data_IF_758133478217
#
_entry.id   IF_758133478217
#
_cell.length_a   1.000
_cell.length_b   1.000
_cell.length_c   1.000
_cell.angle_alpha   90.00
_cell.angle_beta   90.00
_cell.angle_gamma   90.00
#
_symmetry.space_group_name_H-M   'P 1'
#
loop_
_entity.id
_entity.type
_entity.pdbx_description
1 polymer ?
#
# COMPACT_ATOMS: atom_id res chain seq x y z
N UNK A 1 -23.94 10.90 8.45
CA UNK A 1 -23.49 12.79 9.03
C UNK A 1 -21.98 13.18 8.82
N UNK A 2 -21.65 14.03 8.56
CA UNK A 2 -20.41 14.57 9.45
C UNK A 2 -20.29 14.55 11.03
N UNK A 3 -18.99 14.23 10.79
CA UNK A 3 -18.44 14.08 12.49
C UNK A 3 -18.67 15.84 13.29
N UNK A 4 -18.50 16.83 12.07
CA UNK A 4 -18.28 17.77 13.01
C UNK A 4 -19.35 18.79 12.53
N UNK A 5 -20.54 18.21 11.50
CA UNK A 5 -21.54 19.06 11.43
C UNK A 5 -23.06 18.09 10.98
N UNK A 6 -24.29 18.19 11.26
CA UNK A 6 -25.55 17.83 11.01
C UNK A 6 -25.45 17.89 9.56
N UNK A 7 -25.06 18.23 8.81
CA UNK A 7 -24.98 18.36 7.39
C UNK A 7 -23.87 17.13 6.64
N UNK A 8 -24.37 16.87 5.23
CA UNK A 8 -23.44 16.06 4.63
C UNK A 8 -22.11 16.30 4.56
N UNK A 9 -21.29 15.59 4.96
CA UNK A 9 -20.09 15.33 5.07
C UNK A 9 -19.38 15.37 3.37
N UNK A 10 -18.12 16.57 3.18
CA UNK A 10 -17.53 16.93 1.96
C UNK A 10 -16.38 16.17 1.72
N UNK A 11 -15.98 15.54 2.83
CA UNK A 11 -14.75 14.64 2.57
C UNK A 11 -14.43 14.05 3.93
N UNK A 12 -13.50 13.30 3.78
CA UNK A 12 -13.48 11.84 4.48
C UNK A 12 -12.07 12.16 5.50
N UNK A 13 -11.15 12.20 6.55
CA UNK A 13 -9.91 12.15 6.66
C UNK A 13 -9.94 10.87 7.03
N UNK A 14 -8.71 9.89 6.57
CA UNK A 14 -9.34 8.49 7.50
C UNK A 14 -7.50 7.81 8.10
N UNK A 15 -7.35 7.72 8.92
CA UNK A 15 -5.93 7.65 9.67
C UNK A 15 -5.73 6.09 9.57
N UNK A 16 -4.41 5.68 8.95
CA UNK A 16 -3.69 4.40 9.06
C UNK A 16 -2.86 4.45 9.69
N UNK A 17 -2.25 3.17 10.12
CA UNK A 17 -1.07 2.64 10.93
C UNK A 17 -0.39 1.87 9.70
N UNK A 18 1.05 2.41 9.35
CA UNK A 18 2.08 0.88 8.81
C UNK A 18 3.08 1.09 9.61
N UNK A 19 2.92 -0.43 9.87
CA UNK A 19 4.36 -0.76 10.14
C UNK A 19 5.50 -1.46 9.19
N UNK A 20 6.75 -1.52 9.43
CA UNK A 20 7.87 -1.81 8.62
C UNK A 20 7.66 -3.56 7.93
N UNK A 21 6.79 -4.31 9.04
CA UNK A 21 7.21 -5.67 9.05
C UNK A 21 5.46 -5.99 9.02
N UNK A 22 4.54 -4.98 9.18
CA UNK A 22 3.35 -5.95 9.09
C UNK A 22 2.08 -5.13 8.00
N UNK A 23 1.32 -5.82 7.39
CA UNK A 23 0.68 -4.84 6.57
C UNK A 23 -0.18 -3.54 7.31
N UNK A 24 -0.57 -2.80 6.21
CA UNK A 24 -0.87 -1.33 6.58
C UNK A 24 -2.60 -1.66 7.20
N UNK A 25 -3.27 -1.22 8.45
CA UNK A 25 -4.23 -0.84 8.77
C UNK A 25 -5.19 0.43 9.11
N UNK A 26 -6.32 0.19 8.57
CA UNK A 26 -7.11 1.93 8.62
C UNK A 26 -7.69 1.74 10.35
N UNK A 27 -7.54 2.96 11.17
CA UNK A 27 -7.74 2.52 12.72
C UNK A 27 -8.38 3.60 12.47
N UNK A 28 -9.05 4.78 11.56
CA UNK A 28 -10.27 5.62 12.07
C UNK A 28 -10.42 6.06 10.46
N UNK A 29 -11.62 6.29 10.43
CA UNK A 29 -12.28 7.22 9.72
C UNK A 29 -13.18 8.11 9.92
N UNK A 30 -12.95 9.82 9.42
CA UNK A 30 -14.27 10.67 10.24
C UNK A 30 -14.30 11.58 9.27
N UNK A 31 -15.37 11.34 8.80
CA UNK A 31 -16.51 12.05 7.34
C UNK A 31 -16.55 13.45 8.46
N UNK A 32 -16.10 14.47 7.32
CA UNK A 32 -16.12 16.02 7.78
C UNK A 32 -16.80 16.95 6.73
N UNK A 33 -16.98 17.81 6.84
CA UNK A 33 -17.62 19.02 6.22
C UNK A 33 -16.63 19.99 5.96
N UNK A 34 -15.80 20.62 7.02
CA UNK A 34 -15.07 21.50 7.34
C UNK A 34 -14.29 20.95 8.62
N UNK A 35 -12.77 21.24 8.53
CA UNK A 35 -11.84 20.73 9.52
C UNK A 35 -11.05 21.89 9.65
N UNK A 36 -10.59 22.87 10.89
CA UNK A 36 -9.32 23.00 11.44
C UNK A 36 -8.27 22.83 11.75
N UNK A 37 -6.92 23.06 12.25
CA UNK A 37 -5.81 22.96 12.56
C UNK A 37 -6.01 21.96 14.23
N UNK A 38 -7.04 22.45 15.08
CA UNK A 38 -6.98 22.14 16.26
C UNK A 38 -8.11 20.93 16.40
N UNK A 39 -9.11 20.58 15.73
CA UNK A 39 -9.81 19.87 15.77
C UNK A 39 -8.98 18.29 15.19
N UNK A 40 -8.45 18.72 14.34
CA UNK A 40 -7.48 17.86 13.55
C UNK A 40 -6.36 17.37 14.82
N UNK A 41 -5.56 18.27 15.50
CA UNK A 41 -4.77 17.96 16.40
C UNK A 41 -5.79 17.00 17.56
N UNK A 42 -6.87 17.64 18.12
CA UNK A 42 -7.39 16.87 18.81
C UNK A 42 -7.55 15.33 18.56
N UNK A 43 -8.07 14.56 17.07
CA UNK A 43 -8.15 14.03 17.03
C UNK A 43 -6.85 12.95 16.43
N UNK A 44 -6.15 13.39 16.02
CA UNK A 44 -4.50 12.78 16.01
C UNK A 44 -3.82 12.49 17.09
N UNK A 45 -3.95 13.41 18.44
CA UNK A 45 -3.42 13.24 19.99
C UNK A 45 -4.92 11.84 20.46
N UNK A 46 -5.69 12.21 20.36
CA UNK A 46 -6.33 10.74 20.98
C UNK A 46 -6.07 9.52 19.71
N UNK A 47 -5.70 9.57 18.85
CA UNK A 47 -5.65 8.43 18.09
C UNK A 47 -4.36 7.41 18.38
N UNK A 48 -2.96 8.42 18.19
CA UNK A 48 -1.66 8.21 19.22
C UNK A 48 -2.40 7.48 20.78
N UNK A 49 -2.62 8.46 21.43
CA UNK A 49 -2.94 7.66 22.88
C UNK A 49 -3.97 6.72 23.09
N UNK A 50 -4.98 6.36 22.02
CA UNK A 50 -5.32 5.04 21.97
C UNK A 50 -4.51 3.76 21.23
N UNK A 51 -3.68 4.12 20.24
CA UNK A 51 -3.17 2.94 19.83
C UNK A 51 -1.92 2.66 20.92
N UNK A 52 -1.53 3.67 21.89
CA UNK A 52 -0.41 3.36 22.63
C UNK A 52 -0.80 2.45 23.69
N UNK A 53 -2.38 2.91 24.26
CA UNK A 53 -2.86 2.02 25.06
C UNK A 53 -2.90 0.08 24.66
N UNK A 54 -3.44 0.66 23.40
CA UNK A 54 -3.38 -0.65 23.02
C UNK A 54 -1.76 -1.89 22.90
N UNK A 55 -1.05 -0.94 23.05
CA UNK A 55 0.49 -1.61 22.78
C UNK A 55 0.72 -1.63 21.44
N UNK A 56 0.69 -0.58 20.96
CA UNK A 56 1.11 0.18 19.41
C UNK A 56 2.43 1.08 19.76
N UNK A 57 3.69 1.02 19.20
CA UNK A 57 4.70 2.21 19.53
C UNK A 57 4.60 3.11 18.74
N UNK A 58 3.79 4.15 18.54
CA UNK A 58 3.68 4.85 17.18
C UNK A 58 4.88 5.95 17.18
N UNK A 59 6.01 5.46 16.48
CA UNK A 59 7.13 6.68 16.31
C UNK A 59 7.01 7.80 15.25
N UNK A 60 5.99 8.10 14.25
CA UNK A 60 6.03 9.42 13.87
C UNK A 60 4.36 9.22 12.99
N UNK A 61 4.34 10.65 12.35
CA UNK A 61 2.94 10.75 12.18
C UNK A 61 3.51 11.18 10.30
N UNK A 62 2.96 11.00 9.25
CA UNK A 62 3.31 11.32 8.07
C UNK A 62 1.80 11.96 7.52
N UNK A 63 2.19 13.15 6.56
CA UNK A 63 0.86 13.49 6.33
C UNK A 63 1.17 14.57 4.85
N UNK A 64 0.59 14.89 4.18
CA UNK A 64 0.98 16.05 2.93
C UNK A 64 0.95 17.46 3.90
N UNK A 65 1.91 18.30 2.91
CA UNK A 65 2.13 19.13 3.39
C UNK A 65 0.90 20.51 3.31
N UNK A 66 -0.27 19.92 3.82
CA UNK A 66 -1.39 21.59 4.07
C UNK A 66 -1.25 22.03 5.03
N UNK A 67 -1.41 23.47 4.84
CA UNK A 67 -1.80 24.45 6.21
C UNK A 67 -2.41 23.78 7.29
N UNK A 68 -3.72 23.08 7.34
CA UNK A 68 -4.51 22.76 8.38
C UNK A 68 -3.43 21.39 8.98
N UNK A 69 -2.91 20.15 8.46
CA UNK A 69 -1.95 19.51 8.94
C UNK A 69 -0.44 19.72 9.58
N UNK A 70 -0.24 21.02 8.90
CA UNK A 70 0.94 22.20 10.01
C UNK A 70 0.63 22.09 11.10
N UNK A 71 -0.68 22.83 10.84
CA UNK A 71 -1.11 23.89 12.52
C UNK A 71 -1.44 22.72 13.27
N UNK A 72 -2.09 21.45 12.97
CA UNK A 72 -2.53 20.37 13.91
C UNK A 72 -1.29 19.61 14.58
N UNK A 73 0.25 19.72 13.61
CA UNK A 73 1.18 18.96 14.34
C UNK A 73 2.14 20.02 15.12
N UNK A 74 1.77 21.59 15.03
CA UNK A 74 2.93 22.49 15.78
C UNK A 74 1.99 22.72 17.11
N UNK A 75 0.70 22.22 17.17
CA UNK A 75 0.25 21.98 18.25
C UNK A 75 -0.23 21.18 19.41
N UNK A 76 1.28 20.22 19.13
CA UNK A 76 1.98 19.42 20.09
C UNK A 76 3.18 20.19 20.35
N UNK A 77 3.12 21.78 20.47
CA UNK A 77 4.65 22.22 21.05
C UNK A 77 3.49 23.16 22.18
N UNK A 78 4.09 23.64 22.80
CA UNK A 78 3.21 24.98 23.65
C UNK A 78 5.07 25.80 23.97
N UNK A 79 4.51 26.89 23.23
CA UNK A 79 3.81 27.81 22.49
C UNK A 79 3.64 27.20 20.94
N UNK A 80 2.55 26.80 20.31
CA UNK A 80 2.34 26.27 18.83
C UNK A 80 3.56 26.51 17.98
N UNK A 81 4.43 25.95 17.65
CA UNK A 81 5.61 25.94 16.90
C UNK A 81 5.77 24.86 16.31
N UNK A 82 5.37 24.92 14.67
CA UNK A 82 6.06 23.92 13.56
C UNK A 82 7.36 22.95 13.80
N UNK A 83 7.25 21.75 14.02
CA UNK A 83 8.92 21.30 14.37
C UNK A 83 8.60 19.60 13.74
N UNK A 84 9.73 19.04 13.65
CA UNK A 84 9.75 17.70 12.92
C UNK A 84 9.94 16.76 14.01
N UNK A 85 9.95 17.37 15.38
CA UNK A 85 10.27 16.68 16.41
C UNK A 85 9.50 16.59 17.96
N UNK A 86 8.49 15.87 18.21
CA UNK A 86 7.56 16.82 19.72
C UNK A 86 7.38 15.58 20.38
N UNK A 87 7.07 15.95 22.04
CA UNK A 87 7.11 14.58 23.04
C UNK A 87 5.78 13.62 22.46
N UNK A 88 6.16 12.44 22.68
CA UNK A 88 4.84 11.77 22.54
C UNK A 88 3.82 11.84 23.48
N UNK A 89 2.27 11.75 23.05
CA UNK A 89 1.28 12.60 23.84
C UNK A 89 1.25 11.38 25.02
N UNK A 90 1.39 10.13 25.22
CA UNK A 90 1.40 9.04 26.01
C UNK A 90 2.74 9.18 27.04
N UNK A 91 4.09 9.26 26.41
CA UNK A 91 4.89 9.64 27.03
C UNK A 91 6.17 10.34 26.74
N UNK A 92 6.12 11.74 27.22
CA UNK A 92 7.04 13.04 27.03
C UNK A 92 8.70 12.49 26.57
N UNK A 93 8.94 11.32 27.12
CA UNK A 93 10.09 10.85 26.74
C UNK A 93 10.69 10.33 25.65
N UNK A 94 9.14 10.01 25.02
CA UNK A 94 9.27 9.17 23.61
C UNK A 94 9.66 10.77 22.65
N UNK A 95 10.32 10.36 21.79
CA UNK A 95 9.63 11.34 20.30
C UNK A 95 8.63 10.82 19.51
N UNK A 96 8.13 12.01 18.99
CA UNK A 96 6.76 12.07 18.28
C UNK A 96 7.38 12.45 16.80
N UNK A 97 7.90 11.53 15.62
CA UNK A 97 8.58 12.51 14.30
C UNK A 97 7.21 12.82 13.29
N UNK A 98 7.32 14.28 12.94
CA UNK A 98 6.60 14.69 12.07
C UNK A 98 7.23 14.18 10.72
N UNK A 99 6.49 13.80 9.71
CA UNK A 99 7.67 13.11 8.25
C UNK A 99 6.15 13.79 7.25
N UNK A 100 6.73 15.13 6.53
CA UNK A 100 5.89 15.58 5.59
C UNK A 100 6.25 14.06 4.51
N UNK A 101 5.05 13.99 3.76
CA UNK A 101 4.98 13.27 2.38
C UNK A 101 5.90 13.42 1.31
N UNK A 102 6.97 12.82 1.27
CA UNK A 102 8.29 12.91 0.41
C UNK A 102 8.09 12.57 -1.14
N UNK A 103 6.42 12.12 -1.47
CA UNK A 103 6.09 11.92 -3.12
C UNK A 103 5.44 13.36 -3.57
N UNK A 104 4.44 13.85 -2.35
CA UNK A 104 3.73 15.34 -2.36
C UNK A 104 4.95 16.39 -2.24
N UNK A 105 5.71 16.28 -1.88
CA UNK A 105 7.14 17.31 -1.57
C UNK A 105 7.70 16.98 -2.99
N UNK A 106 8.12 16.04 -3.43
CA UNK A 106 8.56 16.19 -4.97
C UNK A 106 7.71 16.52 -6.57
N UNK A 107 6.53 16.42 -5.94
CA UNK A 107 5.53 17.19 -6.55
C UNK A 107 5.50 18.91 -6.16
N UNK A 108 5.41 19.38 -5.46
CA UNK A 108 5.72 20.59 -5.30
C UNK A 108 6.86 21.28 -5.37
N UNK A 109 7.90 20.27 -5.61
CA UNK A 109 9.46 21.07 -6.07
C UNK A 109 9.09 21.23 -7.58
N UNK A 110 8.60 20.33 -8.34
CA UNK A 110 8.31 20.45 -9.87
C UNK A 110 7.15 21.58 -9.97
N UNK A 111 6.28 22.22 -9.31
CA UNK A 111 4.84 23.00 -9.12
C UNK A 111 5.64 23.67 -9.10
N UNK A 112 6.37 24.22 -8.24
CA UNK A 112 6.64 25.67 -7.69
C UNK A 112 7.85 25.75 -8.93
N UNK A 113 8.64 25.50 -9.15
CA UNK A 113 9.30 25.74 -10.50
C UNK A 113 8.31 25.86 -11.58
N UNK A 114 7.84 24.89 -12.31
CA UNK A 114 7.02 25.53 -13.47
C UNK A 114 5.69 26.67 -13.50
N UNK A 115 5.44 27.13 -11.87
CA UNK A 115 4.40 28.05 -11.54
C UNK A 115 5.91 29.79 -11.26
N UNK A 116 7.29 29.49 -11.72
CA UNK A 116 7.68 30.77 -11.05
C UNK A 116 7.03 32.08 -12.41
N UNK A 117 7.43 33.31 -12.01
CA UNK A 117 7.11 34.44 -12.98
C UNK A 117 8.29 35.08 -13.25
N UNK A 118 9.38 34.78 -13.27
CA UNK A 118 10.82 35.14 -13.20
C UNK A 118 11.24 35.25 -14.29
N UNK A 119 11.81 36.33 -14.37
CA UNK A 119 12.77 36.40 -16.13
C UNK A 119 13.48 35.19 -16.35
N UNK A 120 13.15 34.46 -17.64
CA UNK A 120 13.88 33.35 -18.25
C UNK A 120 13.33 31.97 -16.93
N UNK A 121 11.93 32.43 -16.72
CA UNK A 121 11.36 30.57 -15.65
C UNK A 121 12.23 29.83 -14.93
N UNK A 122 12.82 30.88 -13.91
CA UNK A 122 14.22 30.23 -13.31
C UNK A 122 13.77 29.61 -11.83
N UNK A 123 14.30 28.57 -11.35
CA UNK A 123 14.41 27.97 -10.09
C UNK A 123 15.04 28.67 -9.34
N UNK A 124 14.90 28.78 -8.12
CA UNK A 124 15.10 29.39 -7.00
C UNK A 124 15.63 28.42 -5.72
N UNK A 125 16.89 28.00 -6.35
CA UNK A 125 17.80 27.02 -5.17
C UNK A 125 18.20 27.69 -4.04
N UNK A 126 17.76 27.72 -2.68
CA UNK A 126 18.58 28.23 -1.60
C UNK A 126 19.91 27.64 -1.77
N UNK A 127 20.94 28.16 -2.44
CA UNK A 127 22.31 27.53 -2.07
C UNK A 127 22.54 27.67 -0.57
N UNK A 128 23.09 26.74 0.40
CA UNK A 128 23.40 26.98 1.30
C UNK A 128 24.31 28.41 2.38
N UNK A 129 25.17 28.63 1.20
CA UNK A 129 26.04 29.87 1.27
C UNK A 129 25.05 31.12 0.51
N UNK A 130 25.41 31.05 -0.72
CA UNK A 130 24.74 32.09 -1.73
C UNK A 130 23.61 32.00 -2.90
N UNK A 131 22.26 32.16 -2.64
CA UNK A 131 20.94 32.69 -3.19
C UNK A 131 21.16 32.91 -4.83
N UNK A 132 21.63 31.82 -5.79
CA UNK A 132 21.50 31.62 -7.30
C UNK A 132 20.25 31.22 -8.07
N UNK A 133 20.01 31.91 -9.34
CA UNK A 133 18.45 31.51 -10.00
C UNK A 133 19.44 30.48 -11.56
N UNK A 134 18.29 30.04 -11.44
CA UNK A 134 18.21 28.31 -12.71
C UNK A 134 17.72 28.44 -13.91
N UNK A 135 17.23 28.97 -14.94
CA UNK A 135 16.43 29.16 -15.95
C UNK A 135 16.03 27.56 -16.49
N UNK A 136 14.21 27.52 -16.90
CA UNK A 136 13.58 26.90 -17.48
C UNK A 136 14.57 25.90 -18.72
N UNK A 137 14.68 24.79 -18.35
CA UNK A 137 14.78 23.66 -19.57
C UNK A 137 13.80 24.36 -20.89
N UNK A 138 14.33 24.91 -22.40
CA UNK A 138 13.49 25.38 -23.27
C UNK A 138 12.88 23.91 -24.05
N UNK A 139 12.15 24.36 -24.72
CA UNK A 139 11.20 23.22 -25.13
C UNK A 139 11.71 22.08 -26.11
N UNK A 140 12.84 23.09 -26.67
CA UNK A 140 13.81 22.25 -27.75
C UNK A 140 14.12 20.98 -27.62
N UNK A 141 14.52 21.09 -26.34
CA UNK A 141 15.58 19.84 -25.31
C UNK A 141 14.85 18.21 -26.10
N UNK A 142 13.72 18.58 -26.49
CA UNK A 142 12.91 16.88 -26.86
C UNK A 142 13.20 16.38 -27.89
N UNK A 143 14.34 16.68 -28.73
CA UNK A 143 15.20 15.81 -29.33
C UNK A 143 16.18 14.65 -28.98
N UNK A 144 16.40 15.18 -27.85
CA UNK A 144 17.15 14.58 -27.05
C UNK A 144 17.40 13.89 -25.64
N UNK A 145 16.26 14.17 -25.10
CA UNK A 145 15.94 13.72 -23.93
C UNK A 145 14.49 13.06 -24.14
N UNK A 146 14.59 11.94 -25.09
CA UNK A 146 13.13 11.08 -25.94
C UNK A 146 12.45 11.13 -24.54
N UNK A 147 12.81 10.38 -23.61
CA UNK A 147 11.77 10.62 -22.09
C UNK A 147 11.09 11.49 -21.66
N UNK A 148 12.00 12.91 -21.81
CA UNK A 148 11.04 14.08 -21.46
C UNK A 148 10.19 14.90 -22.50
N UNK A 149 9.02 14.74 -22.43
CA UNK A 149 7.96 15.07 -22.61
C UNK A 149 6.99 16.28 -22.56
N UNK A 150 6.66 17.29 -23.53
CA UNK A 150 6.22 18.57 -23.08
C UNK A 150 5.48 18.33 -22.31
N UNK A 151 4.26 17.62 -21.76
CA UNK A 151 3.82 16.93 -20.85
C UNK A 151 4.33 17.43 -19.16
N UNK A 152 5.32 16.57 -19.39
CA UNK A 152 6.28 17.03 -18.04
C UNK A 152 6.50 18.27 -17.77
N UNK A 153 6.77 19.13 -19.17
CA UNK A 153 7.65 20.80 -18.67
C UNK A 153 6.53 21.67 -18.35
N UNK A 154 5.40 21.11 -19.45
CA UNK A 154 3.93 21.75 -18.91
C UNK A 154 2.65 21.01 -18.96
N UNK A 155 2.47 20.36 -17.54
CA UNK A 155 1.33 20.05 -17.09
C UNK A 155 0.11 20.80 -16.92
N UNK A 156 -0.85 20.00 -17.48
CA UNK A 156 -2.24 20.73 -16.71
C UNK A 156 -2.72 20.17 -15.57
N UNK A 157 -3.51 21.19 -15.09
CA UNK A 157 -3.74 20.49 -13.58
C UNK A 157 -4.02 19.21 -12.97
N UNK A 158 -4.98 17.99 -13.10
CA UNK A 158 -4.42 17.04 -13.71
C UNK A 158 -2.99 16.39 -13.69
N UNK A 159 -2.46 16.51 -14.44
CA UNK A 159 -1.08 15.90 -14.70
C UNK A 159 -0.24 16.69 -13.62
N UNK A 160 -0.23 17.61 -12.81
CA UNK A 160 0.66 17.76 -11.70
C UNK A 160 0.36 17.10 -10.70
N UNK A 161 -0.41 16.15 -10.64
CA UNK A 161 -1.18 14.93 -9.88
C UNK A 161 -0.07 13.79 -9.79
N UNK A 162 0.59 13.67 -11.36
CA UNK A 162 1.33 12.46 -11.51
C UNK A 162 2.62 12.32 -11.67
N UNK A 163 3.38 11.68 -10.49
CA UNK A 163 4.49 11.80 -10.22
C UNK A 163 5.59 11.20 -11.29
N UNK A 164 5.31 10.25 -11.86
CA UNK A 164 5.69 9.35 -13.11
C UNK A 164 5.97 10.63 -14.35
N UNK A 165 4.98 11.67 -14.65
CA UNK A 165 5.61 13.13 -15.31
C UNK A 165 6.71 13.71 -14.72
N UNK A 166 6.64 13.89 -13.28
CA UNK A 166 7.20 14.86 -12.53
C UNK A 166 8.83 14.17 -12.67
N UNK A 167 9.14 12.73 -12.65
CA UNK A 167 10.25 12.17 -12.81
C UNK A 167 10.73 12.14 -13.71
N UNK A 168 10.45 12.50 -14.81
CA UNK A 168 10.90 12.87 -16.40
C UNK A 168 11.41 13.81 -16.71
N UNK A 169 11.79 14.96 -15.74
CA UNK A 169 12.34 15.95 -15.16
C UNK A 169 13.40 15.27 -14.75
N UNK A 170 13.25 14.50 -14.00
CA UNK A 170 14.78 14.53 -13.24
C UNK A 170 15.35 13.14 -13.29
N UNK A 171 15.31 12.30 -14.53
CA UNK A 171 16.35 11.36 -14.55
C UNK A 171 17.79 11.77 -14.77
N UNK A 172 18.91 10.57 -14.88
CA UNK A 172 19.95 11.03 -15.19
C UNK A 172 20.36 11.13 -16.88
N UNK A 173 19.06 11.03 -17.69
CA UNK A 173 19.31 11.58 -19.27
C UNK A 173 19.29 12.93 -19.20
N UNK A 174 18.26 13.65 -18.45
CA UNK A 174 18.62 14.85 -18.67
C UNK A 174 19.39 15.85 -18.26
N UNK A 175 20.05 15.37 -16.99
CA UNK A 175 21.32 15.79 -16.87
C UNK A 175 22.43 15.53 -17.74
N UNK A 176 22.55 14.26 -18.24
CA UNK A 176 23.79 14.52 -19.56
C UNK A 176 23.32 15.05 -20.54
N UNK A 177 22.13 15.30 -20.74
CA UNK A 177 21.80 16.04 -22.20
C UNK A 177 21.93 17.55 -22.04
N UNK A 178 21.80 18.01 -20.65
CA UNK A 178 22.36 19.72 -20.31
C UNK A 178 23.43 19.71 -20.19
N UNK A 179 24.57 18.77 -19.56
CA UNK A 179 25.97 19.18 -19.51
C UNK A 179 26.41 18.83 -21.27
N UNK A 180 26.03 18.14 -21.71
CA UNK A 180 26.91 17.45 -23.33
C UNK A 180 26.24 19.24 -24.51
N UNK A 181 24.85 18.99 -24.10
CA UNK A 181 23.67 20.15 -25.57
C UNK A 181 23.96 21.35 -24.20
N UNK A 182 24.45 21.97 -23.71
CA UNK A 182 23.82 23.50 -23.08
C UNK A 182 24.37 24.07 -23.35
N UNK A 183 26.26 23.73 -23.41
CA UNK A 183 26.87 24.85 -24.14
C UNK A 183 26.74 25.19 -25.76
N UNK A 184 26.73 24.24 -26.29
CA UNK A 184 26.18 23.91 -28.15
C UNK A 184 25.11 24.59 -28.24
N UNK A 185 23.84 24.53 -27.73
CA UNK A 185 22.68 25.67 -27.79
C UNK A 185 22.76 26.86 -27.12
N UNK A 186 23.60 27.47 -26.59
CA UNK A 186 23.99 28.57 -25.47
C UNK A 186 22.32 28.66 -24.77
N UNK A 187 21.97 27.75 -24.22
CA UNK A 187 21.46 27.39 -22.73
C UNK A 187 21.83 28.14 -21.51
N UNK A 188 21.17 29.07 -21.05
CA UNK A 188 21.39 29.75 -19.57
C UNK A 188 21.73 28.59 -19.10
N UNK A 189 22.75 28.75 -17.88
CA UNK A 189 22.74 28.06 -16.71
C UNK A 189 22.80 26.78 -16.74
N UNK A 190 22.88 26.27 -17.69
CA UNK A 190 22.50 24.82 -17.99
C UNK A 190 23.57 23.73 -16.69
N UNK A 191 24.62 24.27 -16.71
CA UNK A 191 25.22 23.42 -15.04
C UNK A 191 24.62 23.83 -14.30
N UNK A 192 24.28 24.82 -13.67
CA UNK A 192 23.60 25.01 -12.35
C UNK A 192 22.56 24.62 -12.60
N UNK A 193 21.43 24.27 -13.23
CA UNK A 193 20.35 23.35 -13.75
C UNK A 193 20.47 21.69 -13.55
N UNK A 194 21.92 21.30 -14.19
CA UNK A 194 22.21 19.85 -14.33
C UNK A 194 22.77 19.50 -12.43
N UNK A 195 23.33 20.24 -12.23
CA UNK A 195 23.39 20.21 -10.19
C UNK A 195 22.10 20.18 -9.76
N UNK A 196 21.31 21.13 -9.92
CA UNK A 196 19.94 20.82 -9.10
C UNK A 196 19.34 20.07 -9.38
N UNK A 197 19.34 19.59 -10.85
CA UNK A 197 18.26 17.90 -10.96
C UNK A 197 19.46 17.01 -10.47
N UNK A 198 20.59 16.62 -10.46
CA UNK A 198 21.26 15.73 -10.03
C UNK A 198 21.38 15.35 -8.44
N UNK A 199 21.07 16.56 -7.46
CA UNK A 199 20.77 17.24 -5.71
C UNK A 199 19.07 16.41 -5.49
N UNK A 200 18.42 16.57 -6.49
CA UNK A 200 17.17 16.57 -6.40
C UNK A 200 16.79 14.94 -6.59
N UNK A 201 17.32 14.30 -7.55
CA UNK A 201 17.27 13.04 -8.12
C UNK A 201 18.04 12.32 -7.48
N UNK A 202 18.69 12.57 -6.90
CA UNK A 202 19.53 11.55 -5.40
C UNK A 202 19.29 11.74 -4.14
N UNK A 203 18.17 13.02 -3.52
CA UNK A 203 17.35 12.89 -2.62
C UNK A 203 16.19 11.75 -3.09
N UNK A 204 15.59 11.88 -4.43
CA UNK A 204 14.35 10.98 -4.50
C UNK A 204 14.80 9.74 -4.33
N UNK A 205 15.95 8.89 -5.09
CA UNK A 205 16.39 7.85 -5.11
C UNK A 205 17.13 7.43 -3.65
N UNK A 206 17.17 8.33 -2.63
CA UNK A 206 17.21 8.10 -1.20
C UNK A 206 15.82 7.62 -0.44
N UNK A 207 15.01 8.83 -0.43
CA UNK A 207 14.15 8.80 0.01
C UNK A 207 12.61 7.82 -0.53
N UNK A 208 13.32 6.97 -1.54
CA UNK A 208 11.76 6.31 -2.22
C UNK A 208 12.69 4.46 -2.30
N UNK A 209 13.58 4.42 -1.19
CA UNK A 209 13.83 2.84 -1.11
C UNK A 209 12.44 2.07 -0.17
N UNK A 210 12.23 1.23 -1.07
CA UNK A 210 11.06 0.40 -0.34
C UNK A 210 11.50 -1.25 -0.16
N UNK A 211 12.45 -1.47 -0.78
CA UNK A 211 12.87 -3.01 -0.38
C UNK A 211 14.54 -2.99 0.26
N UNK A 212 14.95 -4.12 0.43
CA UNK A 212 16.28 -4.07 1.31
C UNK A 212 17.31 -4.58 0.18
N UNK A 213 16.87 -4.67 -1.08
CA UNK A 213 17.87 -5.43 -2.31
C UNK A 213 17.38 -4.25 -3.42
N UNK A 214 17.36 -3.41 -3.18
CA UNK A 214 16.82 -2.27 -4.32
C UNK A 214 18.38 -1.84 -4.71
N UNK A 215 19.03 -1.19 -3.69
CA UNK A 215 20.29 -0.54 -4.30
C UNK A 215 21.09 -1.49 -4.91
N UNK A 216 20.80 -2.98 -4.22
CA UNK A 216 21.93 -4.08 -5.06
C UNK A 216 21.56 -4.50 -6.09
N UNK A 217 19.82 -4.64 -6.58
CA UNK A 217 19.68 -4.79 -7.85
C UNK A 217 19.98 -4.23 -9.11
N UNK A 218 19.88 -2.36 -8.27
CA UNK A 218 19.79 -1.28 -8.99
C UNK A 218 21.24 -0.91 -9.81
N UNK A 219 22.37 -1.67 -8.76
CA UNK A 219 23.47 -1.41 -8.44
C UNK A 219 24.08 0.73 -8.42
N UNK A 220 23.34 0.87 -7.72
CA UNK A 220 22.98 2.50 -7.02
C UNK A 220 23.27 2.55 -5.92
N UNK A 221 24.46 3.19 -5.42
CA UNK A 221 24.44 3.02 -3.58
C UNK A 221 23.32 3.88 -3.41
N UNK A 222 22.84 5.35 -3.64
CA UNK A 222 22.10 6.05 -3.05
C UNK A 222 20.65 5.59 -2.87
N UNK A 223 20.38 4.42 -3.75
CA UNK A 223 19.14 3.32 -3.47
C UNK A 223 19.33 2.61 -2.59
N UNK A 224 20.46 2.31 -1.62
CA UNK A 224 20.18 1.10 -0.68
C UNK A 224 19.73 1.68 0.60
N UNK A 225 18.99 0.43 1.91
CA UNK A 225 18.48 0.96 3.00
C UNK A 225 19.50 1.59 3.24
N UNK A 226 19.24 2.33 4.32
CA UNK A 226 19.80 3.37 5.24
C UNK A 226 19.75 2.55 6.41
N UNK A 227 21.31 1.85 6.88
CA UNK A 227 21.54 1.19 8.10
C UNK A 227 22.52 2.56 8.37
N UNK A 228 22.31 1.84 10.33
CA UNK A 228 23.05 2.39 10.84
C UNK A 228 24.54 2.05 11.28
N UNK A 229 25.68 2.59 10.16
CA UNK A 229 26.92 2.44 10.62
C UNK A 229 27.41 3.78 11.20
N UNK A 230 28.24 3.23 12.42
CA UNK A 230 29.22 4.64 13.12
C UNK A 230 29.78 5.25 12.09
N UNK A 231 29.77 5.27 11.09
CA UNK A 231 31.17 6.07 9.67
C UNK A 231 29.81 6.67 9.04
N UNK A 232 28.60 6.82 9.02
CA UNK A 232 27.01 7.46 8.20
C UNK A 232 26.93 8.16 8.75
N UNK A 233 27.47 9.88 8.48
CA UNK A 233 27.22 11.06 9.23
C UNK A 233 25.56 11.45 8.58
N UNK A 234 24.74 10.50 7.50
CA UNK A 234 24.12 10.66 7.29
C UNK A 234 22.83 11.10 7.78
N UNK A 235 22.14 11.97 8.23
CA UNK A 235 20.97 12.44 9.02
C UNK A 235 20.83 11.92 10.67
N UNK A 236 20.99 12.83 11.55
CA UNK A 236 21.02 12.53 12.91
C UNK A 236 19.32 12.68 13.29
N UNK A 237 18.30 13.18 12.23
CA UNK A 237 17.14 13.02 12.81
C UNK A 237 16.90 11.37 11.96
N UNK A 238 17.45 11.06 11.44
CA UNK A 238 16.87 9.63 10.97
C UNK A 238 17.74 8.60 12.12
N UNK A 239 18.60 8.78 12.58
CA UNK A 239 19.74 8.25 13.74
C UNK A 239 18.75 8.44 15.01
N UNK A 240 17.89 9.40 15.79
CA UNK A 240 17.36 9.58 16.59
C UNK A 240 15.55 9.06 15.99
N UNK A 241 15.33 8.70 14.96
CA UNK A 241 13.89 7.37 14.74
C UNK A 241 14.49 5.84 15.09
N UNK A 242 15.81 5.27 14.72
CA UNK A 242 16.05 4.36 14.85
C UNK A 242 16.74 3.39 15.73
N UNK A 243 16.31 2.24 15.79
CA UNK A 243 17.24 0.66 16.04
C UNK A 243 18.12 0.02 15.01
N UNK A 244 17.20 0.00 13.66
CA UNK A 244 16.92 -1.05 12.81
C UNK A 244 18.01 -0.80 11.34
N UNK A 245 17.68 -1.16 10.47
CA UNK A 245 17.53 -0.61 8.90
C UNK A 245 16.60 -0.27 8.92
N UNK A 246 16.79 0.75 7.91
CA UNK A 246 15.59 1.71 7.73
C UNK A 246 14.87 1.60 6.03
N UNK A 247 13.80 2.00 5.99
CA UNK A 247 13.55 2.25 4.42
C UNK A 247 12.26 3.75 4.45
N UNK A 248 13.03 4.54 3.90
CA UNK A 248 12.05 5.88 3.77
C UNK A 248 11.11 5.89 2.96
N UNK A 249 10.98 4.78 2.04
CA UNK A 249 10.11 4.90 1.23
C UNK A 249 8.54 4.18 1.50
N UNK A 250 8.99 4.00 2.38
CA UNK A 250 8.04 3.15 3.94
C UNK A 250 7.01 4.27 4.30
N UNK A 251 7.80 5.30 4.99
CA UNK A 251 7.67 6.40 5.09
C UNK A 251 6.67 7.47 4.29
N UNK A 252 5.92 7.00 3.43
CA UNK A 252 5.36 7.76 2.45
C UNK A 252 3.30 7.50 2.60
N UNK A 253 3.00 8.39 1.95
CA UNK A 253 1.91 8.45 1.89
C UNK A 253 0.95 7.28 0.89
N UNK A 254 1.89 6.87 -0.09
CA UNK A 254 1.28 5.94 -1.07
C UNK A 254 0.38 4.72 -0.67
N UNK A 255 0.38 3.99 0.64
CA UNK A 255 -0.26 3.40 1.07
C UNK A 255 -1.79 3.64 1.28
N UNK A 256 -2.04 4.72 1.88
CA UNK A 256 -3.60 5.44 1.79
C UNK A 256 -4.07 6.05 0.77
N UNK A 257 -3.37 6.27 -0.53
CA UNK A 257 -3.76 6.50 -1.63
C UNK A 257 -4.02 4.89 -2.82
N UNK A 258 -3.39 4.55 -2.75
CA UNK A 258 -3.61 2.94 -2.80
C UNK A 258 -4.89 2.70 -2.22
N UNK A 259 -5.29 2.97 -1.23
CA UNK A 259 -6.70 2.23 -0.62
C UNK A 259 -7.67 3.24 -0.77
N UNK A 260 -7.46 4.32 -0.95
CA UNK A 260 -8.46 5.74 -1.78
C UNK A 260 -8.57 5.09 -3.04
N UNK A 261 -7.99 4.65 -3.77
CA UNK A 261 -7.98 3.88 -5.58
C UNK A 261 -9.28 2.61 -5.45
N UNK A 262 -8.67 1.79 -4.34
CA UNK A 262 -9.56 0.54 -3.92
C UNK A 262 -11.12 1.10 -3.45
N UNK A 263 -11.21 1.87 -2.17
CA UNK A 263 -12.54 2.63 -2.47
C UNK A 263 -13.12 3.33 -3.74
N UNK A 264 -12.48 3.90 -4.45
CA UNK A 264 -12.98 4.34 -5.77
C UNK A 264 -13.48 2.63 -6.78
N UNK A 265 -12.59 2.11 -6.81
CA UNK A 265 -12.54 0.86 -7.68
C UNK A 265 -13.93 -0.23 -7.03
N UNK A 266 -13.71 -0.32 -5.79
CA UNK A 266 -14.36 -0.82 -5.36
C UNK A 266 -16.33 -0.45 -5.02
N UNK A 267 -16.30 1.13 -5.44
CA UNK A 267 -17.42 1.69 -5.38
C UNK A 267 -17.88 1.89 -7.08
N UNK A 268 -17.67 1.16 -7.87
CA UNK A 268 -17.83 0.77 -9.50
C UNK A 268 -16.96 2.03 -10.22
N UNK A 269 -15.82 2.14 -9.62
CA UNK A 269 -14.83 2.80 -9.98
C UNK A 269 -15.61 4.39 -10.66
N UNK A 270 -16.15 4.97 -9.82
CA UNK A 270 -16.49 6.19 -9.63
C UNK A 270 -15.36 7.18 -8.73
N UNK A 271 -14.98 8.57 -9.46
CA UNK A 271 -14.03 9.54 -8.71
C UNK A 271 -15.00 9.80 -7.43
N UNK A 272 -16.20 9.94 -7.43
CA UNK A 272 -16.70 10.53 -6.16
C UNK A 272 -17.92 9.39 -5.48
N UNK A 273 -17.02 9.08 -4.57
CA UNK A 273 -17.79 7.63 -3.33
C UNK A 273 -18.55 8.68 -2.22
N UNK A 274 -19.71 8.15 -1.92
CA UNK A 274 -20.10 8.46 -0.70
C UNK A 274 -19.58 8.08 0.65
N UNK A 275 -19.81 8.57 1.67
CA UNK A 275 -19.41 8.35 2.92
C UNK A 275 -19.98 6.65 3.41
N UNK A 276 -21.06 6.02 2.98
CA UNK A 276 -21.80 4.98 2.79
C UNK A 276 -21.15 4.38 2.23
N UNK A 277 -20.59 4.80 1.14
CA UNK A 277 -20.06 3.35 0.26
C UNK A 277 -18.68 3.26 0.61
N UNK A 278 -17.95 4.42 1.47
CA UNK A 278 -16.69 3.99 1.80
C UNK A 278 -16.55 3.29 3.23
N UNK A 279 -17.73 3.32 3.87
CA UNK A 279 -17.45 2.43 5.10
C UNK A 279 -18.36 1.12 4.81
N UNK A 280 -18.57 0.51 3.43
CA UNK A 280 -18.98 -0.34 3.03
C UNK A 280 -18.00 -1.08 2.27
N UNK A 281 -17.24 -0.80 1.53
CA UNK A 281 -16.21 -1.02 1.03
C UNK A 281 -14.86 -1.20 1.73
N UNK A 282 -14.89 -0.27 3.01
CA UNK A 282 -13.87 -0.73 3.97
C UNK A 282 -13.92 -1.82 5.08
N UNK A 283 -15.12 -1.96 5.36
CA UNK A 283 -16.28 -3.16 5.91
C UNK A 283 -15.46 -4.48 5.33
N UNK A 284 -15.76 -4.44 3.86
CA UNK A 284 -15.62 -5.51 2.83
C UNK A 284 -13.83 -5.57 2.85
N UNK A 285 -12.82 -4.74 2.64
CA UNK A 285 -11.77 -4.80 2.51
C UNK A 285 -11.39 -5.96 3.90
N UNK A 286 -11.90 -4.95 5.09
CA UNK A 286 -11.64 -5.47 6.47
C UNK A 286 -11.80 -7.08 6.63
N UNK A 287 -12.82 -7.76 6.39
CA UNK A 287 -13.45 -8.54 5.99
C UNK A 287 -12.26 -10.20 5.31
N UNK A 288 -11.99 -9.33 3.86
CA UNK A 288 -11.51 -10.13 3.12
C UNK A 288 -9.88 -10.11 4.33
N UNK A 289 -9.13 -9.16 4.47
CA UNK A 289 -8.15 -9.14 5.15
C UNK A 289 -8.36 -10.35 6.42
N UNK A 290 -9.40 -10.64 7.03
CA UNK A 290 -10.01 -11.34 8.26
C UNK A 290 -9.84 -12.82 7.37
N UNK A 291 -9.50 -13.14 6.30
CA UNK A 291 -10.24 -14.34 5.28
C UNK A 291 -8.98 -14.79 5.18
N UNK A 292 -7.49 -15.07 5.97
CA UNK A 292 -6.69 -15.84 5.61
C UNK A 292 -6.26 -17.02 6.61
N UNK A 293 -7.16 -18.40 5.68
CA UNK A 293 -7.14 -19.84 6.31
C UNK A 293 -4.84 -19.54 6.48
N UNK A 294 -4.95 -19.88 7.80
CA UNK A 294 -3.70 -20.28 8.20
C UNK A 294 -3.64 -20.94 8.34
N UNK A 295 -2.92 -22.22 7.64
CA UNK A 295 -2.21 -23.60 7.47
C UNK A 295 -0.70 -23.31 8.84
N UNK A 296 -1.02 -24.51 9.58
CA UNK A 296 0.43 -24.70 10.35
C UNK A 296 0.92 -25.42 10.02
N UNK A 297 2.36 -25.29 9.31
CA UNK A 297 3.28 -26.61 9.21
C UNK A 297 4.34 -26.38 10.22
N UNK A 298 4.71 -27.63 10.50
CA UNK A 298 5.71 -27.38 11.64
C UNK A 298 7.10 -27.50 11.26
N UNK A 299 7.37 -27.42 9.76
CA UNK A 299 8.83 -27.47 8.97
C UNK A 299 8.55 -26.01 8.73
N UNK A 300 7.91 -25.42 8.26
CA UNK A 300 7.65 -23.55 7.56
C UNK A 300 6.51 -22.77 8.60
N UNK A 301 6.20 -23.19 9.54
CA UNK A 301 5.15 -22.50 10.90
C UNK A 301 3.85 -22.27 9.86
N UNK A 302 3.69 -20.90 10.10
CA UNK A 302 2.15 -20.35 9.48
C UNK A 302 1.97 -19.85 8.17
N UNK A 303 1.23 -20.86 7.40
CA UNK A 303 1.58 -20.42 5.98
C UNK A 303 0.01 -19.65 5.81
N UNK A 304 0.27 -18.23 4.79
CA UNK A 304 -0.65 -17.83 4.49
C UNK A 304 -1.65 -17.92 3.22
N UNK A 305 -2.48 -18.55 3.41
CA UNK A 305 -3.18 -19.06 1.88
C UNK A 305 -2.84 -17.89 1.04
N UNK A 306 -2.84 -16.58 1.26
CA UNK A 306 -2.99 -15.54 0.35
C UNK A 306 -2.01 -15.02 -0.14
N UNK A 307 -0.70 -15.84 0.39
CA UNK A 307 0.66 -15.65 -0.55
C UNK A 307 1.42 -16.77 -1.29
N UNK A 308 0.52 -17.68 -1.30
CA UNK A 308 0.62 -18.95 -2.36
C UNK A 308 0.11 -18.40 -3.54
N UNK A 309 1.10 -17.70 -4.55
CA UNK A 309 0.72 -17.12 -6.28
C UNK A 309 0.14 -18.28 -6.75
N UNK A 310 -1.06 -17.87 -6.60
CA UNK A 310 -1.75 -19.12 -7.97
C UNK A 310 -1.15 -18.73 -9.41
N UNK A 311 -0.10 -19.15 -9.80
CA UNK A 311 0.07 -18.47 -11.23
C UNK A 311 -0.29 -20.12 -11.31
N UNK A 312 -1.23 -19.40 -12.47
CA UNK A 312 -2.61 -19.93 -13.14
C UNK A 312 -1.59 -21.45 -14.56
N UNK A 313 -0.62 -21.70 -13.98
CA UNK A 313 0.44 -22.85 -14.99
C UNK A 313 -0.37 -24.29 -14.45
N UNK A 314 -1.47 -24.04 -15.09
CA UNK A 314 -2.12 -26.06 -14.87
C UNK A 314 -2.19 -26.17 -16.57
N UNK A 315 -0.08 -26.72 -16.44
CA UNK A 315 -0.21 -27.68 -17.26
C UNK A 315 -0.24 -29.25 -16.79
N UNK A 316 -2.00 -29.29 -17.16
CA UNK A 316 -2.27 -30.81 -16.76
C UNK A 316 -1.46 -31.76 -17.49
N UNK A 317 -0.54 -32.13 -16.88
CA UNK A 317 -0.40 -33.39 -17.38
C UNK A 317 -0.67 -34.56 -16.33
N UNK A 318 -1.80 -35.74 -16.65
CA UNK A 318 -2.09 -36.21 -15.53
C UNK A 318 -1.64 -36.84 -14.46
N UNK A 319 -1.65 -36.79 -13.41
CA UNK A 319 -0.97 -37.09 -12.33
C UNK A 319 -1.42 -38.93 -12.59
N UNK A 320 0.56 -39.32 -12.61
CA UNK A 320 0.58 -40.79 -12.59
C UNK A 320 -0.23 -41.13 -11.17
N UNK A 321 -1.17 -42.32 -11.23
CA UNK A 321 -1.91 -42.61 -9.56
C UNK A 321 -1.28 -43.17 -8.70
N UNK A 322 0.16 -43.23 -9.22
CA UNK A 322 0.98 -44.45 -8.13
C UNK A 322 1.39 -43.30 -6.97
N UNK A 323 1.29 -42.55 -6.79
CA UNK A 323 2.13 -41.29 -5.97
C UNK A 323 1.14 -41.53 -4.71
N UNK A 324 -0.01 -41.13 -5.03
CA UNK A 324 -1.14 -41.35 -3.61
C UNK A 324 -1.41 -42.33 -2.66
N UNK A 325 -0.83 -43.69 -2.90
CA UNK A 325 -1.48 -44.69 -1.90
C UNK A 325 -0.65 -44.89 -0.81
N UNK A 326 0.30 -44.18 -0.51
CA UNK A 326 1.24 -43.85 0.92
C UNK A 326 0.47 -43.41 2.37
N UNK A 327 -0.71 -42.45 1.93
CA UNK A 327 -1.23 -41.56 2.98
C UNK A 327 -2.65 -41.87 3.36
N UNK A 328 -2.73 -42.94 3.92
CA UNK A 328 -4.12 -43.22 4.23
C UNK A 328 -4.91 -42.37 5.52
N UNK A 329 -4.92 -41.21 5.31
CA UNK A 329 -5.68 -40.08 5.90
C UNK A 329 -6.93 -40.09 6.18
N UNK A 330 -7.60 -40.83 7.32
CA UNK A 330 -8.87 -40.43 8.12
C UNK A 330 -9.22 -39.17 8.59
N UNK A 331 -10.42 -38.81 8.29
CA UNK A 331 -11.25 -38.06 8.88
C UNK A 331 -12.22 -38.47 10.17
N UNK A 332 -12.16 -37.79 11.33
CA UNK A 332 -13.03 -38.30 11.62
C UNK A 332 -14.36 -37.02 12.44
N UNK A 333 -15.26 -37.17 12.87
CA UNK A 333 -16.56 -36.46 13.65
C UNK A 333 -15.99 -34.93 14.18
N UNK A 334 -14.77 -35.25 15.20
CA UNK A 334 -13.99 -34.25 15.59
C UNK A 334 -13.69 -33.36 14.61
N UNK A 335 -13.07 -33.81 13.61
CA UNK A 335 -12.53 -33.02 12.74
C UNK A 335 -13.58 -31.64 11.85
N UNK A 336 -14.86 -32.72 11.58
CA UNK A 336 -15.83 -31.58 11.05
C UNK A 336 -16.52 -30.25 12.60
N UNK A 337 -16.45 -30.92 13.68
CA UNK A 337 -16.82 -30.06 14.55
C UNK A 337 -15.79 -29.18 14.55
N UNK A 338 -14.13 -28.89 14.55
CA UNK A 338 -13.05 -28.25 14.35
C UNK A 338 -13.06 -27.40 13.26
N UNK A 339 -13.99 -27.81 12.29
CA UNK A 339 -14.14 -26.57 11.32
C UNK A 339 -15.27 -26.08 11.62
N UNK A 340 -16.27 -25.83 12.29
CA UNK A 340 -17.38 -24.92 12.38
C UNK A 340 -17.04 -23.65 12.20
N UNK A 341 -16.10 -23.12 13.24
CA UNK A 341 -15.53 -21.76 12.87
C UNK A 341 -14.94 -20.97 11.74
N UNK A 342 -14.49 -21.76 10.77
CA UNK A 342 -14.18 -21.66 9.58
C UNK A 342 -15.57 -21.82 8.63
N UNK A 343 -16.65 -22.51 8.59
CA UNK A 343 -17.25 -22.78 7.77
C UNK A 343 -18.04 -22.04 6.77
N UNK A 344 -17.92 -20.35 7.72
CA UNK A 344 -18.75 -19.19 6.85
C UNK A 344 -17.71 -18.67 5.61
N UNK A 345 -16.02 -19.17 6.01
CA UNK A 345 -15.21 -18.64 5.05
C UNK A 345 -15.08 -19.58 3.90
N UNK A 346 -15.05 -21.31 4.07
CA UNK A 346 -15.02 -22.36 3.31
C UNK A 346 -15.97 -22.34 2.17
N UNK A 347 -17.44 -22.07 3.07
CA UNK A 347 -18.55 -21.75 1.87
C UNK A 347 -18.18 -20.37 0.88
N UNK A 348 -17.48 -19.34 1.11
CA UNK A 348 -17.31 -18.38 0.12
C UNK A 348 -15.98 -19.47 -0.47
N UNK A 349 -14.75 -19.29 0.02
CA UNK A 349 -14.07 -20.43 -1.15
C UNK A 349 -14.72 -21.46 -2.18
N UNK A 350 -15.58 -22.13 -1.17
CA UNK A 350 -16.50 -23.11 -2.33
C UNK A 350 -17.44 -22.54 -3.71
N UNK A 351 -17.79 -20.98 -2.95
CA UNK A 351 -18.37 -20.21 -4.62
C UNK A 351 -17.02 -19.89 -5.60
N UNK A 352 -15.79 -19.85 -5.24
CA UNK A 352 -14.92 -19.64 -6.18
C UNK A 352 -14.24 -21.25 -6.53
N UNK A 353 -14.03 -22.12 -6.04
CA UNK A 353 -14.11 -23.34 -6.76
C UNK A 353 -15.33 -24.19 -7.37
N UNK A 354 -16.82 -23.35 -7.37
CA UNK A 354 -17.43 -23.83 -8.18
C UNK A 354 -17.77 -22.86 -9.43
N UNK A 355 -17.47 -21.81 -9.09
CA UNK A 355 -16.71 -20.63 -10.53
C UNK A 355 -15.95 -21.37 -11.50
N UNK A 356 -14.66 -21.91 -10.76
CA UNK A 356 -13.48 -22.84 -11.55
C UNK A 356 -13.87 -23.66 -12.48
N UNK A 357 -14.67 -24.66 -11.75
CA UNK A 357 -15.37 -26.05 -12.35
C UNK A 357 -16.44 -25.48 -13.46
N UNK A 358 -17.52 -24.39 -13.49
CA UNK A 358 -18.23 -24.26 -14.15
C UNK A 358 -17.58 -23.37 -15.80
N UNK A 359 -16.74 -22.84 -15.46
CA UNK A 359 -15.41 -22.45 -16.12
C UNK A 359 -15.17 -23.38 -17.31
N UNK A 360 -14.77 -25.14 -16.74
CA UNK A 360 -14.71 -26.12 -17.23
C UNK A 360 -15.86 -26.97 -18.03
N UNK A 361 -17.15 -26.99 -16.95
CA UNK A 361 -18.31 -27.95 -17.44
C UNK A 361 -19.35 -26.89 -18.29
N UNK A 362 -19.64 -27.77 -19.07
CA UNK A 362 -20.61 -27.09 -20.37
C UNK A 362 -21.67 -27.88 -20.41
N UNK A 363 -22.37 -28.92 -19.26
CA UNK A 363 -23.52 -29.19 -18.64
C UNK A 363 -24.04 -28.24 -17.86
N UNK A 364 -25.45 -27.78 -18.28
CA UNK A 364 -26.60 -27.33 -17.40
C UNK A 364 -27.51 -27.56 -15.87
N UNK A 365 -27.21 -29.06 -15.95
CA UNK A 365 -27.52 -30.03 -15.43
C UNK A 365 -26.55 -30.11 -13.87
N UNK A 366 -24.88 -30.26 -14.16
CA UNK A 366 -24.24 -29.88 -13.36
C UNK A 366 -24.07 -28.92 -12.98
N UNK A 367 -24.34 -27.33 -13.99
CA UNK A 367 -24.05 -26.46 -13.49
C UNK A 367 -25.32 -25.86 -12.19
N UNK A 368 -26.24 -25.95 -12.16
CA UNK A 368 -27.55 -26.16 -11.52
C UNK A 368 -27.16 -26.31 -10.31
N UNK A 369 -26.44 -28.34 -10.10
CA UNK A 369 -25.88 -29.16 -9.32
C UNK A 369 -25.19 -28.19 -8.40
N UNK A 370 -23.91 -27.57 -8.68
CA UNK A 370 -22.90 -26.86 -8.14
C UNK A 370 -23.43 -25.49 -7.63
N UNK A 371 -24.55 -24.78 -7.85
CA UNK A 371 -24.82 -23.82 -7.57
C UNK A 371 -26.04 -23.12 -7.07
N UNK A 372 -26.39 -22.68 -5.78
CA UNK A 372 -27.60 -22.72 -5.26
C UNK A 372 -28.60 -21.31 -6.02
N UNK A 373 -29.90 -21.01 -6.32
CA UNK A 373 -30.64 -19.82 -6.61
C UNK A 373 -30.11 -19.36 -5.19
N UNK A 374 -29.86 -17.89 -5.32
CA UNK A 374 -29.59 -16.83 -4.48
C UNK A 374 -30.87 -16.76 -3.88
N UNK A 375 -31.66 -17.21 -2.57
CA UNK A 375 -32.51 -16.81 -1.47
C UNK A 375 -32.11 -16.09 -0.53
N UNK A 376 -33.16 -15.10 -0.20
CA UNK A 376 -32.90 -14.50 1.12
C UNK A 376 -33.18 -15.61 2.27
N UNK A 377 -33.65 -16.21 2.29
CA UNK A 377 -34.04 -17.28 3.47
C UNK A 377 -32.14 -18.33 3.64
N UNK A 378 -30.75 -18.03 3.34
CA UNK A 378 -29.58 -18.75 3.39
C UNK A 378 -29.39 -18.34 4.55
N UNK A 379 -28.92 -20.00 5.06
CA UNK A 379 -28.41 -19.78 6.41
C UNK A 379 -27.11 -19.02 6.52
N UNK A 380 -26.65 -18.76 8.24
CA UNK A 380 -25.38 -17.63 8.36
C UNK A 380 -24.25 -18.39 7.65
N UNK A 381 -23.68 -19.41 7.34
CA UNK A 381 -22.88 -19.79 6.67
C UNK A 381 -22.65 -19.14 5.26
N UNK A 382 -23.64 -18.63 4.73
CA UNK A 382 -23.79 -17.54 3.34
C UNK A 382 -23.15 -16.54 3.59
N UNK A 383 -23.36 -15.98 4.55
CA UNK A 383 -23.29 -14.16 5.17
C UNK A 383 -22.35 -13.96 4.82
N UNK A 384 -21.17 -14.18 4.71
CA UNK A 384 -19.74 -14.15 3.89
C UNK A 384 -20.08 -13.65 2.58
N UNK A 385 -20.31 -14.59 1.98
CA UNK A 385 -20.68 -14.22 0.39
C UNK A 385 -22.57 -13.08 0.46
N UNK A 386 -23.09 -12.94 0.91
CA UNK A 386 -24.03 -12.18 0.95
C UNK A 386 -23.01 -10.59 0.95
N UNK A 387 -22.49 -10.15 1.92
CA UNK A 387 -22.34 -9.03 2.32
C UNK A 387 -21.06 -8.63 1.31
N UNK A 388 -20.14 -9.94 1.02
CA UNK A 388 -19.51 -9.08 -0.72
C UNK A 388 -19.62 -9.44 -1.71
N UNK A 389 -20.93 -10.00 -1.99
CA UNK A 389 -21.57 -9.88 -2.98
C UNK A 389 -22.33 -8.64 -4.05
N UNK A 390 -21.71 -8.66 -5.28
CA UNK A 390 -22.04 -7.56 -6.36
C UNK A 390 -22.87 -8.07 -7.13
N UNK A 391 -23.90 -9.13 -7.57
CA UNK A 391 -24.08 -9.83 -8.75
C UNK A 391 -23.22 -10.88 -9.07
N UNK A 392 -22.36 -11.28 -8.85
CA UNK A 392 -21.64 -11.89 -9.58
C UNK A 392 -20.78 -13.09 -8.52
N UNK A 393 -21.18 -12.83 -7.22
CA UNK A 393 -20.19 -14.22 -6.44
C UNK A 393 -21.30 -15.33 -6.10
N UNK A 394 -20.98 -16.43 -6.50
CA UNK A 394 -21.74 -18.00 -6.62
C UNK A 394 -22.01 -18.46 -4.97
N UNK A 395 -23.21 -18.67 -5.02
CA UNK A 395 -23.41 -19.36 -3.43
C UNK A 395 -23.60 -20.94 -4.16
N UNK A 396 -22.22 -21.55 -3.39
CA UNK A 396 -22.03 -23.11 -3.69
C UNK A 396 -23.02 -23.75 -3.36
N UNK A 397 -23.54 -24.96 -3.89
CA UNK A 397 -24.16 -26.09 -3.44
C UNK A 397 -23.80 -26.73 -1.56
N UNK A 398 -24.80 -27.44 -1.10
CA UNK A 398 -24.02 -27.86 0.11
C UNK A 398 -22.62 -28.70 -0.31
N UNK A 399 -23.04 -29.69 -0.96
CA UNK A 399 -22.28 -30.97 -1.59
C UNK A 399 -20.90 -30.00 -1.89
N UNK A 400 -21.01 -28.85 -2.36
CA UNK A 400 -19.42 -28.15 -3.02
C UNK A 400 -18.45 -27.88 -1.74
N UNK A 401 -19.68 -26.92 -0.58
CA UNK A 401 -19.43 -26.80 0.57
C UNK A 401 -18.39 -27.74 1.13
N UNK A 402 -19.06 -28.88 1.65
CA UNK A 402 -18.50 -30.44 2.12
C UNK A 402 -17.31 -30.82 1.27
N UNK A 403 -17.36 -30.97 -0.13
CA UNK A 403 -15.95 -30.76 -0.67
C UNK A 403 -15.07 -30.14 -0.42
N UNK A 404 -14.67 -29.24 -0.05
CA UNK A 404 -13.72 -27.93 -0.32
C UNK A 404 -13.58 -28.19 1.53
N UNK A 405 -14.65 -28.33 2.54
CA UNK A 405 -14.39 -28.92 3.79
C UNK A 405 -13.41 -30.31 4.01
N UNK A 406 -13.64 -31.04 3.43
CA UNK A 406 -13.09 -32.52 3.47
C UNK A 406 -11.68 -32.05 2.79
N UNK A 407 -11.69 -31.42 1.62
CA UNK A 407 -10.05 -30.62 1.44
C UNK A 407 -9.15 -30.07 2.34
N UNK A 408 -9.78 -28.94 2.63
CA UNK A 408 -9.42 -28.17 3.91
C UNK A 408 -8.81 -29.28 5.16
N UNK A 409 -9.32 -29.77 5.46
CA UNK A 409 -9.29 -30.85 6.73
C UNK A 409 -7.95 -32.12 6.37
N UNK A 410 -8.27 -32.53 4.85
CA UNK A 410 -7.15 -32.94 4.17
C UNK A 410 -5.84 -32.69 4.26
N UNK A 411 -6.02 -31.41 3.77
CA UNK A 411 -4.62 -30.39 4.02
C UNK A 411 -3.64 -29.96 5.28
N UNK A 412 -4.72 -29.22 6.46
CA UNK A 412 -4.66 -29.60 7.47
C UNK A 412 -3.63 -31.00 8.17
N UNK A 413 -4.58 -32.27 8.20
CA UNK A 413 -4.15 -33.33 8.07
C UNK A 413 -2.37 -33.40 7.43
N UNK A 414 -2.75 -33.29 6.63
CA UNK A 414 -1.01 -33.27 5.73
C UNK A 414 -0.05 -32.88 6.15
N UNK A 415 0.04 -31.79 6.79
CA UNK A 415 0.97 -30.73 7.55
C UNK A 415 0.74 -31.06 9.00
N UNK A 416 0.26 -32.31 9.79
CA UNK A 416 0.61 -32.48 11.27
C UNK A 416 1.88 -33.18 11.24
N UNK A 417 1.80 -33.04 12.62
CA UNK A 417 3.36 -34.18 12.60
C UNK A 417 3.22 -35.74 12.26
N UNK A 418 1.96 -35.96 11.98
CA UNK A 418 2.05 -38.03 11.62
C UNK A 418 2.08 -37.88 10.29
N UNK A 419 1.95 -36.22 8.87
CA UNK A 419 2.12 -37.08 8.22
C UNK A 419 2.84 -36.37 7.32
N UNK A 420 3.59 -34.86 7.91
CA UNK A 420 4.22 -33.93 7.26
C UNK A 420 5.37 -34.10 6.83
N UNK A 421 6.55 -34.83 7.53
CA UNK A 421 7.04 -35.60 7.33
C UNK A 421 7.61 -36.50 5.75
N UNK A 422 6.19 -37.44 5.74
CA UNK A 422 6.65 -38.38 4.55
C UNK A 422 5.68 -37.26 3.72
N UNK A 423 5.14 -36.31 3.41
CA UNK A 423 4.35 -35.49 2.59
C UNK A 423 5.51 -35.05 2.02
N UNK A 424 6.16 -34.34 2.73
CA UNK A 424 7.48 -33.71 2.17
C UNK A 424 8.77 -34.67 1.52
N UNK A 425 8.70 -35.40 1.84
CA UNK A 425 9.69 -36.71 0.78
C UNK A 425 9.24 -37.06 -0.38
N UNK A 426 7.37 -36.72 -0.85
CA UNK A 426 7.21 -37.49 -1.95
C UNK A 426 7.60 -36.21 -3.23
N UNK A 427 7.65 -37.28 -4.04
CA UNK A 427 8.01 -36.42 -5.57
C UNK A 427 6.49 -35.63 -5.84
N UNK A 428 6.86 -34.19 -6.97
CA UNK A 428 5.57 -33.77 -7.52
C UNK A 428 4.42 -33.52 -6.52
N UNK A 429 5.07 -32.73 -5.18
CA UNK A 429 4.28 -31.76 -4.24
C UNK A 429 3.95 -30.13 -5.02
N UNK A 430 3.08 -30.44 -5.87
CA UNK A 430 2.07 -29.29 -6.01
C UNK A 430 1.23 -28.33 -5.56
#
# INVERSE_FOLDING_TARGET
>A
MAYNSEQAATSAYVFMIQSLLSPLKVVHIMPVKEIDGEKLFAVVKKTLVELDGIGFKVIGVVSDNNSINRKAMSNFSVPPKLSFVYPHPSDSSNPLFFVIDSVHLFKCICNNWINQKNAGQCFYFPDFEDHNKFPLLEANFSKFASGLTLKALCPTNLEKQNTKLVLKIFYNYVIQGLQLLGEQHKLISYETTSICISLISTWWKIVNVKTPLKGQHLLDPYQQPITLSPDNQTCEFLHKILSCIFFPGKIQTDALESRFGKYKTLSGSQYLISIRQLYEVEAKLRIQNFLPLTLVSNTYGQLNLKEIHLEHSCNENPLESSVLHNLNITLSEKDFHDAQPYLTVLTYLAGVCARAALKKLKCDFCSKSLVLKKSFELNSNYDLIRNLDRGSLLCPSPAVVTAVLYNYKIVQKLLSNDYENMFLKQNNQR
#
